data_IF_438507727059
#
_entry.id   IF_438507727059
#
_cell.length_a   1.000
_cell.length_b   1.000
_cell.length_c   1.000
_cell.angle_alpha   90.00
_cell.angle_beta   90.00
_cell.angle_gamma   90.00
#
_symmetry.space_group_name_H-M   'P 1'
#
loop_
_entity.id
_entity.type
_entity.pdbx_description
1 polymer ?
#
# COMPACT_ATOMS: atom_id res chain seq x y z
N UNK A 1 -34.80 -87.07 -6.86
CA UNK A 1 -33.76 -86.02 -6.48
C UNK A 1 -33.17 -84.87 -7.20
N UNK A 2 -33.16 -83.90 -6.45
CA UNK A 2 -32.80 -82.10 -6.98
C UNK A 2 -31.65 -81.83 -6.10
N UNK A 3 -31.05 -81.61 -7.21
CA UNK A 3 -29.64 -80.99 -6.84
C UNK A 3 -29.60 -79.43 -6.94
N UNK A 4 -29.55 -78.82 -5.39
CA UNK A 4 -29.59 -77.31 -5.36
C UNK A 4 -28.19 -76.73 -5.80
N UNK A 5 -27.60 -75.79 -7.15
CA UNK A 5 -26.47 -75.80 -6.70
C UNK A 5 -26.72 -74.17 -6.30
N UNK A 6 -25.62 -74.17 -5.11
CA UNK A 6 -25.51 -72.62 -4.34
C UNK A 6 -24.69 -71.63 -5.28
N UNK A 7 -25.13 -70.59 -5.66
CA UNK A 7 -24.96 -69.82 -6.37
C UNK A 7 -23.49 -68.78 -5.10
N UNK A 8 -22.65 -68.63 -5.37
CA UNK A 8 -21.91 -68.14 -4.53
C UNK A 8 -21.82 -66.14 -5.32
N UNK A 9 -22.11 -64.98 -4.62
CA UNK A 9 -22.06 -63.90 -5.01
C UNK A 9 -20.74 -63.15 -4.14
N UNK A 10 -19.91 -63.07 -5.56
CA UNK A 10 -18.33 -62.25 -5.10
C UNK A 10 -18.79 -60.95 -4.59
N UNK A 11 -18.97 -59.95 -3.50
CA UNK A 11 -18.85 -58.77 -3.46
C UNK A 11 -18.03 -58.43 -3.48
N UNK A 12 -17.32 -57.33 -4.80
CA UNK A 12 -16.14 -56.62 -5.27
C UNK A 12 -15.87 -55.65 -4.34
N UNK A 13 -15.65 -55.15 -2.92
CA UNK A 13 -15.64 -53.90 -2.81
C UNK A 13 -14.49 -53.13 -2.86
N UNK A 14 -15.02 -52.08 -4.10
CA UNK A 14 -14.46 -51.23 -4.29
C UNK A 14 -13.79 -49.81 -3.30
N UNK A 15 -12.68 -50.01 -2.96
CA UNK A 15 -12.11 -49.00 -2.17
C UNK A 15 -11.92 -47.45 -3.32
N UNK A 16 -12.58 -46.61 -3.07
CA UNK A 16 -11.92 -45.24 -3.94
C UNK A 16 -11.33 -44.75 -2.43
N UNK A 17 -10.12 -44.60 -3.05
CA UNK A 17 -9.17 -43.97 -2.04
C UNK A 17 -9.49 -42.49 -2.81
N UNK A 18 -9.99 -41.46 -1.88
CA UNK A 18 -10.34 -39.99 -2.33
C UNK A 18 -9.24 -39.32 -1.75
N UNK A 19 -8.22 -38.93 -2.99
CA UNK A 19 -7.09 -38.17 -3.01
C UNK A 19 -7.60 -36.51 -3.04
N UNK A 20 -7.65 -36.21 -1.42
CA UNK A 20 -8.52 -34.71 -0.99
C UNK A 20 -7.13 -33.64 -1.57
N UNK A 21 -8.05 -33.48 -2.48
CA UNK A 21 -6.35 -32.10 -3.35
C UNK A 21 -6.98 -30.80 -2.26
N UNK A 22 -6.18 -30.90 -1.68
CA UNK A 22 -5.50 -29.95 -0.11
C UNK A 22 -5.42 -28.43 -1.34
N UNK A 23 -6.58 -27.85 -1.80
CA UNK A 23 -6.21 -26.56 -2.60
C UNK A 23 -5.41 -25.55 -1.48
N UNK A 24 -4.55 -25.56 -1.42
CA UNK A 24 -3.49 -23.92 -0.82
C UNK A 24 -4.20 -23.32 -1.39
N UNK A 25 -4.94 -22.29 -0.89
CA UNK A 25 -5.48 -21.33 -0.87
C UNK A 25 -4.46 -19.98 -0.82
N UNK A 26 -3.39 -19.80 -1.42
CA UNK A 26 -2.33 -18.69 -1.63
C UNK A 26 -3.11 -17.63 -1.95
N UNK A 27 -3.67 -17.10 -0.34
CA UNK A 27 -4.26 -15.88 -0.26
C UNK A 27 -3.19 -14.73 -0.94
N UNK A 28 -4.03 -13.89 -1.96
CA UNK A 28 -2.97 -13.52 -2.68
C UNK A 28 -3.14 -12.35 -1.95
N UNK A 29 -2.51 -11.39 -1.23
CA UNK A 29 -2.32 -10.30 -0.49
C UNK A 29 -2.62 -9.54 -1.56
N UNK A 30 -4.14 -8.66 -1.49
CA UNK A 30 -4.51 -7.63 -3.16
C UNK A 30 -3.61 -7.38 -2.93
N UNK A 31 -2.99 -6.75 -4.10
CA UNK A 31 -2.39 -5.75 -4.68
C UNK A 31 -3.48 -4.86 -4.52
N UNK A 32 -3.05 -4.06 -3.95
CA UNK A 32 -3.59 -1.98 -3.80
C UNK A 32 -3.63 -1.80 -5.45
N UNK A 33 -4.93 -1.91 -6.25
CA UNK A 33 -5.58 -2.13 -7.42
C UNK A 33 -4.53 -1.56 -7.90
N UNK A 34 -4.26 -1.60 -9.10
CA UNK A 34 -3.34 -1.73 -10.52
C UNK A 34 -3.01 -0.19 -11.17
N UNK A 35 -3.45 0.82 -10.45
CA UNK A 35 -3.24 2.30 -11.08
C UNK A 35 -2.98 3.36 -9.85
N UNK A 36 -1.70 4.25 -10.28
CA UNK A 36 -0.98 5.11 -9.47
C UNK A 36 -2.08 5.84 -8.43
N UNK A 37 -3.28 6.54 -8.92
CA UNK A 37 -4.06 7.15 -8.32
C UNK A 37 -4.94 6.13 -7.12
N UNK A 38 -4.96 5.15 -7.42
CA UNK A 38 -5.14 4.17 -6.49
C UNK A 38 -4.75 4.34 -5.43
N UNK A 39 -3.35 4.03 -5.48
CA UNK A 39 -2.21 3.91 -4.36
C UNK A 39 -2.24 5.13 -3.78
N UNK A 40 -2.56 6.30 -4.20
CA UNK A 40 -2.43 7.73 -3.59
C UNK A 40 -3.52 7.61 -2.90
N UNK A 41 -5.07 7.13 -3.22
CA UNK A 41 -6.11 7.38 -2.76
C UNK A 41 -6.04 6.28 -1.22
N UNK A 42 -5.63 5.20 -1.45
CA UNK A 42 -5.39 4.12 -0.44
C UNK A 42 -5.04 4.77 0.66
N UNK A 43 -3.54 5.74 0.43
CA UNK A 43 -2.58 6.07 1.44
C UNK A 43 -3.15 7.14 2.43
N UNK A 44 -4.38 8.19 1.64
CA UNK A 44 -4.83 8.82 2.48
C UNK A 44 -6.18 8.59 3.15
N UNK A 45 -6.62 7.15 2.83
CA UNK A 45 -7.80 6.66 3.89
C UNK A 45 -6.86 5.60 4.67
N UNK A 46 -5.67 5.55 4.39
CA UNK A 46 -5.76 4.75 5.62
C UNK A 46 -4.90 5.87 6.49
N UNK A 47 -3.92 7.21 6.45
CA UNK A 47 -3.86 8.17 7.06
C UNK A 47 -5.07 8.70 7.64
N UNK A 48 -6.28 9.05 7.36
CA UNK A 48 -7.16 9.55 7.75
C UNK A 48 -7.64 8.45 8.94
N UNK A 49 -7.60 7.51 8.45
CA UNK A 49 -8.19 6.38 9.67
C UNK A 49 -7.53 6.21 10.50
N UNK A 50 -5.82 6.93 10.66
CA UNK A 50 -5.01 6.32 11.77
C UNK A 50 -4.21 5.32 11.98
N UNK A 51 -4.06 4.48 10.05
CA UNK A 51 -3.46 3.43 10.15
C UNK A 51 -2.28 3.36 9.02
N UNK A 52 -2.11 4.87 8.63
CA UNK A 52 -1.15 5.11 7.81
C UNK A 52 0.14 4.78 8.17
N UNK A 53 1.44 4.82 7.04
CA UNK A 53 2.75 4.36 7.32
C UNK A 53 3.72 5.35 8.16
N UNK A 54 3.21 7.15 8.34
CA UNK A 54 4.08 7.77 8.95
C UNK A 54 3.38 7.55 10.37
N UNK A 55 2.52 7.34 11.13
CA UNK A 55 2.05 7.34 12.57
C UNK A 55 2.67 5.99 13.46
N UNK A 56 3.77 5.06 12.95
CA UNK A 56 3.69 3.80 13.48
C UNK A 56 5.30 3.39 13.28
N UNK A 57 6.20 2.78 14.14
CA UNK A 57 6.98 2.10 14.01
C UNK A 57 7.25 1.02 14.34
N UNK A 58 5.90 -0.06 13.83
CA UNK A 58 5.81 -1.16 14.24
C UNK A 58 5.83 -2.32 13.05
N UNK A 59 5.48 -1.47 12.01
CA UNK A 59 5.50 -2.47 10.27
C UNK A 59 6.73 -1.76 9.30
N UNK A 60 7.44 -2.37 9.10
CA UNK A 60 8.46 -1.93 7.77
C UNK A 60 7.62 -2.21 6.85
N UNK A 61 6.98 -3.27 6.61
CA UNK A 61 5.96 -3.66 5.30
C UNK A 61 4.63 -2.52 4.86
N UNK A 62 4.01 -1.67 5.91
CA UNK A 62 3.22 -0.90 5.85
C UNK A 62 4.09 0.37 5.14
N UNK A 63 4.94 0.98 5.00
CA UNK A 63 5.86 1.66 4.54
C UNK A 63 6.55 1.32 3.12
N UNK A 64 6.58 -0.30 2.85
CA UNK A 64 6.90 -0.68 1.84
C UNK A 64 5.89 -0.96 0.63
N UNK A 65 4.77 -0.69 1.25
CA UNK A 65 3.03 -0.74 0.93
C UNK A 65 3.26 -0.03 -0.22
N UNK A 66 3.31 1.30 0.21
CA UNK A 66 3.45 2.55 -0.35
C UNK A 66 4.86 3.03 -0.95
N UNK A 67 5.94 3.42 -0.62
CA UNK A 67 6.88 3.67 -1.12
C UNK A 67 8.21 3.05 -1.26
N UNK A 68 8.67 3.39 -2.62
CA UNK A 68 9.61 3.14 -3.34
C UNK A 68 11.11 3.00 -2.17
N UNK A 69 11.98 1.70 -2.45
CA UNK A 69 12.53 1.69 -1.32
C UNK A 69 13.17 2.93 -0.67
N UNK A 70 14.08 3.67 -1.67
CA UNK A 70 14.49 5.16 -1.15
C UNK A 70 14.23 6.26 -0.12
N UNK A 71 12.90 6.41 -0.41
CA UNK A 71 11.90 7.18 0.24
C UNK A 71 11.76 6.40 1.69
N UNK A 72 11.06 5.17 1.68
CA UNK A 72 10.93 3.77 2.38
C UNK A 72 11.77 3.91 3.53
N UNK A 73 13.31 4.07 3.53
CA UNK A 73 14.64 3.91 3.99
C UNK A 73 14.69 5.19 4.74
N UNK A 74 13.89 6.15 3.89
CA UNK A 74 13.90 7.47 4.65
C UNK A 74 12.95 7.46 5.60
N UNK A 75 11.79 7.36 5.81
CA UNK A 75 10.72 7.66 7.03
C UNK A 75 10.87 6.29 7.60
N UNK A 76 11.20 4.99 7.44
CA UNK A 76 11.61 4.05 8.64
C UNK A 76 12.38 4.19 9.66
N UNK A 77 13.59 4.90 8.86
CA UNK A 77 14.54 5.08 9.71
C UNK A 77 14.10 6.68 10.57
N UNK A 78 13.47 7.61 10.14
CA UNK A 78 12.88 8.63 10.98
C UNK A 78 11.78 8.20 12.24
N UNK A 79 11.37 7.36 11.62
CA UNK A 79 9.88 6.64 12.26
C UNK A 79 10.99 5.93 13.66
N UNK A 80 12.08 5.45 13.34
CA UNK A 80 12.77 4.60 14.27
C UNK A 80 13.81 5.06 15.23
N UNK A 81 14.49 6.40 14.80
CA UNK A 81 14.92 7.16 15.32
C UNK A 81 14.71 7.94 16.37
N UNK A 82 13.38 8.84 16.35
CA UNK A 82 12.84 10.08 16.70
C UNK A 82 12.21 9.36 17.69
N UNK A 83 12.31 8.27 18.00
CA UNK A 83 11.65 7.30 19.37
C UNK A 83 9.97 8.13 20.28
N UNK A 84 8.86 8.29 19.00
CA UNK A 84 8.14 9.25 19.28
C UNK A 84 7.86 10.26 19.56
N UNK A 85 9.22 11.08 19.49
CA UNK A 85 9.48 12.73 19.56
C UNK A 85 9.65 13.26 17.87
N UNK A 86 8.85 14.36 17.94
CA UNK A 86 9.17 15.11 16.42
C UNK A 86 10.91 14.44 15.65
N UNK A 87 10.20 13.97 14.72
CA UNK A 87 11.58 13.71 13.78
C UNK A 87 11.65 14.66 12.52
N UNK A 88 12.27 13.97 11.45
CA UNK A 88 12.17 15.48 10.82
C UNK A 88 10.85 15.52 10.01
N UNK A 89 9.86 14.51 10.28
CA UNK A 89 8.51 14.85 9.61
C UNK A 89 7.90 15.10 11.03
N UNK A 90 7.46 16.46 11.03
CA UNK A 90 7.04 16.97 12.61
C UNK A 90 5.73 17.50 12.07
N UNK A 91 4.80 17.39 10.58
CA UNK A 91 4.03 17.34 10.36
C UNK A 91 3.15 16.57 9.50
N UNK A 92 1.68 16.42 9.50
CA UNK A 92 1.34 15.34 7.93
C UNK A 92 2.03 15.58 6.92
N UNK A 93 2.77 15.12 6.30
CA UNK A 93 3.37 14.63 4.83
C UNK A 93 2.38 14.76 3.57
N UNK A 94 1.02 14.48 3.92
CA UNK A 94 0.18 14.59 3.13
C UNK A 94 -0.55 15.96 2.69
N UNK A 95 -0.14 16.44 3.76
CA UNK A 95 -1.09 17.77 3.40
C UNK A 95 -0.06 18.72 3.86
N UNK A 96 1.23 18.68 3.95
CA UNK A 96 2.15 19.42 4.34
C UNK A 96 1.97 20.96 5.43
N UNK A 97 1.14 19.72 6.18
CA UNK A 97 0.65 21.20 7.36
C UNK A 97 1.06 20.29 8.87
N UNK A 98 0.92 20.75 9.99
CA UNK A 98 0.33 20.20 10.98
C UNK A 98 -0.58 20.74 11.66
N UNK A 99 -1.10 22.03 11.32
CA UNK A 99 -3.07 22.16 11.46
C UNK A 99 -4.05 21.75 9.98
N UNK A 100 -5.09 21.16 10.36
CA UNK A 100 -5.89 20.72 8.71
C UNK A 100 -7.23 21.38 9.26
N UNK A 101 -8.06 22.17 8.16
CA UNK A 101 -9.13 21.97 8.25
C UNK A 101 -9.59 21.83 6.41
N UNK A 102 -9.51 20.66 6.25
CA UNK A 102 -9.30 20.31 4.93
C UNK A 102 -10.94 20.40 3.98
N UNK A 103 -10.96 20.62 2.90
CA UNK A 103 -11.97 20.93 2.02
C UNK A 103 -11.88 20.70 0.87
N UNK A 104 -12.43 20.46 0.00
CA UNK A 104 -12.34 20.30 -1.60
C UNK A 104 -11.10 19.45 -2.07
N UNK A 105 -10.99 18.21 -1.46
CA UNK A 105 -10.39 17.23 -1.32
C UNK A 105 -10.46 16.37 -2.58
N UNK A 106 -9.53 16.22 -3.68
CA UNK A 106 -9.29 15.36 -4.62
C UNK A 106 -8.24 14.84 -5.04
N UNK A 107 -8.01 13.96 -5.86
CA UNK A 107 -7.19 12.60 -6.26
C UNK A 107 -7.12 13.15 -7.95
N UNK A 108 -6.48 13.90 -8.81
CA UNK A 108 -6.65 14.00 -9.63
C UNK A 108 -5.80 12.89 -10.96
N UNK A 109 -6.35 12.47 -11.87
CA UNK A 109 -5.72 11.46 -12.76
C UNK A 109 -3.81 11.65 -13.26
N UNK A 110 -3.75 10.38 -12.92
CA UNK A 110 -2.15 9.91 -13.80
C UNK A 110 -1.61 10.81 -14.78
N UNK A 111 -0.86 11.73 -15.18
CA UNK A 111 -0.17 11.64 -16.20
C UNK A 111 1.72 11.19 -16.30
N UNK A 112 1.69 10.61 -17.58
CA UNK A 112 3.24 9.31 -17.47
C UNK A 112 4.48 10.64 -18.04
N UNK A 113 5.60 11.02 -17.18
CA UNK A 113 6.75 11.65 -17.45
C UNK A 113 7.71 11.12 -17.78
N UNK A 114 8.58 10.63 -18.61
CA UNK A 114 9.78 9.62 -18.26
C UNK A 114 9.77 8.84 -17.54
N UNK A 115 8.54 7.79 -17.80
CA UNK A 115 8.69 6.96 -17.49
C UNK A 115 7.95 6.22 -15.88
N UNK A 116 7.80 7.71 -15.10
CA UNK A 116 7.24 7.64 -14.16
C UNK A 116 6.03 8.57 -13.96
N UNK A 117 4.90 7.61 -13.13
CA UNK A 117 3.17 8.65 -12.95
C UNK A 117 3.14 9.54 -11.93
N UNK A 118 2.86 11.08 -12.42
CA UNK A 118 2.42 11.93 -11.47
C UNK A 118 0.95 11.42 -11.28
N UNK A 119 0.74 12.04 -10.10
CA UNK A 119 -0.40 12.39 -9.71
C UNK A 119 -0.66 13.54 -8.31
N UNK A 120 -1.43 14.38 -9.11
CA UNK A 120 -1.69 15.60 -8.22
C UNK A 120 -3.22 15.31 -6.94
N UNK A 121 -3.14 15.46 -5.61
CA UNK A 121 -3.61 15.31 -4.61
C UNK A 121 -4.18 16.99 -5.04
N UNK A 122 -5.28 17.41 -4.67
CA UNK A 122 -5.56 18.76 -4.69
C UNK A 122 -6.63 19.09 -3.34
N UNK A 123 -6.54 19.99 -2.35
CA UNK A 123 -7.59 20.32 -1.40
C UNK A 123 -7.44 21.94 -1.57
N UNK A 124 -8.14 22.25 -0.27
CA UNK A 124 -8.07 23.84 0.42
C UNK A 124 -7.76 23.42 2.27
N UNK A 125 -6.38 23.61 2.10
CA UNK A 125 -6.38 23.86 3.79
C UNK A 125 -6.79 25.59 4.31
N UNK A 126 -7.50 25.86 5.66
CA UNK A 126 -7.67 27.31 5.65
C UNK A 126 -8.33 28.23 4.96
N UNK A 127 -9.46 27.89 3.78
CA UNK A 127 -9.57 28.79 2.75
C UNK A 127 -8.40 28.82 1.70
N UNK A 128 -6.64 27.89 1.85
CA UNK A 128 -5.89 27.90 1.17
C UNK A 128 -5.55 27.03 -0.18
N UNK A 129 -5.48 27.18 -1.38
CA UNK A 129 -5.39 26.10 -2.72
C UNK A 129 -4.31 25.20 -2.42
N UNK A 130 -4.17 24.04 -1.76
CA UNK A 130 -2.86 23.63 -2.15
C UNK A 130 -3.07 22.21 -2.92
N UNK A 131 -1.87 21.89 -3.59
CA UNK A 131 -1.41 20.82 -4.43
C UNK A 131 -0.12 20.12 -4.29
N UNK A 132 -0.42 19.12 -3.59
CA UNK A 132 0.77 18.12 -3.68
C UNK A 132 0.67 16.74 -4.51
N UNK A 133 1.86 17.25 -5.37
CA UNK A 133 2.67 15.98 -6.65
C UNK A 133 2.92 14.34 -6.01
N UNK A 134 2.59 13.74 -6.45
CA UNK A 134 3.20 12.52 -6.10
C UNK A 134 3.88 11.59 -7.42
N UNK A 135 4.69 11.58 -7.10
CA UNK A 135 5.78 10.54 -8.24
C UNK A 135 5.77 9.16 -7.77
N UNK A 136 5.61 8.75 -8.54
CA UNK A 136 5.68 7.03 -8.78
C UNK A 136 5.81 6.31 -10.00
N UNK A 137 6.91 5.47 -9.08
CA UNK A 137 7.48 4.18 -10.09
C UNK A 137 7.09 3.09 -10.27
N UNK A 138 6.91 1.98 -11.25
CA UNK A 138 6.39 0.69 -11.29
C UNK A 138 7.15 -0.11 -11.10
N UNK A 139 7.35 -0.83 -10.24
CA UNK A 139 8.32 -2.28 -9.49
C UNK A 139 7.80 -3.48 -10.23
N UNK A 140 8.37 -4.49 -9.99
CA UNK A 140 7.38 -5.83 -9.81
C UNK A 140 6.20 -6.30 -8.81
N UNK A 141 6.42 -5.03 -8.22
CA UNK A 141 5.43 -5.13 -7.12
C UNK A 141 3.75 -3.87 -7.27
N UNK A 142 3.75 -4.06 -8.91
CA UNK A 142 3.03 -2.77 -9.02
C UNK A 142 3.85 -0.92 -8.60
N UNK A 143 2.61 -0.13 -8.41
CA UNK A 143 3.14 1.13 -7.88
C UNK A 143 4.08 1.54 -6.76
N UNK A 144 4.30 2.38 -6.58
CA UNK A 144 5.21 2.89 -4.99
C UNK A 144 5.92 4.17 -5.44
N UNK A 145 5.13 4.91 -4.37
CA UNK A 145 5.55 6.50 -4.51
C UNK A 145 7.14 6.76 -4.35
N UNK A 146 8.27 7.27 -5.39
CA UNK A 146 9.17 7.43 -5.37
C UNK A 146 9.43 8.97 -4.19
N UNK A 147 8.63 9.67 -4.70
CA UNK A 147 8.86 11.30 -4.24
C UNK A 147 7.24 11.82 -3.61
N UNK A 148 7.16 13.01 -2.92
CA UNK A 148 6.11 13.64 -2.96
C UNK A 148 6.49 15.38 -3.08
N UNK A 149 5.84 16.05 -3.72
CA UNK A 149 6.75 17.18 -4.49
C UNK A 149 5.71 18.31 -3.12
N UNK A 150 6.06 19.33 -3.08
CA UNK A 150 5.28 20.31 -2.38
C UNK A 150 5.37 21.62 -2.89
N UNK A 151 4.57 22.98 -2.56
CA UNK A 151 4.94 24.09 -3.32
C UNK A 151 7.01 24.55 -3.59
N UNK A 152 6.65 25.50 -3.86
CA UNK A 152 8.11 25.93 -4.26
C UNK A 152 9.54 24.47 -4.85
N UNK A 153 9.09 23.53 -5.30
CA UNK A 153 9.94 22.21 -5.50
C UNK A 153 10.62 21.68 -4.35
N UNK A 154 10.05 22.04 -3.13
CA UNK A 154 10.44 21.02 -2.05
C UNK A 154 10.16 19.72 -2.19
N UNK A 155 10.88 18.94 -1.70
CA UNK A 155 10.17 17.16 -1.59
C UNK A 155 10.48 16.54 -0.01
N UNK A 156 9.24 15.39 -0.17
CA UNK A 156 9.75 14.62 1.37
C UNK A 156 11.24 13.82 1.36
N UNK A 157 11.62 14.08 -0.07
CA UNK A 157 13.27 13.56 0.53
C UNK A 157 14.23 14.44 0.49
N UNK A 158 14.12 16.02 -0.03
CA UNK A 158 14.86 16.69 0.64
C UNK A 158 14.76 17.41 1.67
N UNK A 159 13.71 17.24 2.66
CA UNK A 159 13.79 17.27 4.09
C UNK A 159 14.56 16.28 4.78
N UNK A 160 14.60 14.94 4.15
CA UNK A 160 15.54 14.31 4.91
C UNK A 160 16.91 14.53 4.66
N UNK A 161 17.12 15.09 3.54
CA UNK A 161 18.58 15.19 3.18
C UNK A 161 19.08 16.62 3.93
N UNK A 162 18.66 17.46 4.32
CA UNK A 162 19.06 19.02 4.77
C UNK A 162 18.26 18.75 6.45
N UNK A 163 17.72 17.54 6.85
CA UNK A 163 18.20 17.91 8.47
C UNK A 163 19.26 16.89 8.70
N UNK A 164 20.20 16.74 8.21
CA UNK A 164 21.29 16.15 8.47
C UNK A 164 22.85 17.08 8.94
#
# INVERSE_FOLDING_TARGET
MRIFRKTILVLTAILLSGVGATHLRAQTRAAVSGTPEALVADLYRAQKSKRGPFFQTRSRALVDKYFEKGLGDLIWKDARTSKGEVGVIDGDPLYDAQDMEIKHFAIGKSRMEEGRALVDATFENFGEKKTITYILVKGAAGWRIRDIVYAEGRTLKSEFKDAR
#
